data_IF_779542184190
#
_entry.id   IF_779542184190
#
_cell.length_a   1.000
_cell.length_b   1.000
_cell.length_c   1.000
_cell.angle_alpha   90.00
_cell.angle_beta   90.00
_cell.angle_gamma   90.00
#
_symmetry.space_group_name_H-M   'P 1'
#
loop_
_entity.id
_entity.type
_entity.pdbx_description
1 polymer ?
#
# COMPACT_ATOMS: atom_id res chain seq x y z
N UNK A 1 -14.11 -11.09 -2.28
CA UNK A 1 -14.77 -9.65 -2.19
C UNK A 1 -14.25 -8.62 -0.95
N UNK A 2 -13.12 -8.22 -0.36
CA UNK A 2 -13.29 -7.55 0.51
C UNK A 2 -14.23 -6.40 1.00
N UNK A 3 -14.52 -5.89 1.61
CA UNK A 3 -15.01 -4.62 1.66
C UNK A 3 -14.45 -3.93 2.88
N UNK A 4 -14.03 -2.72 3.17
CA UNK A 4 -13.60 -2.15 3.96
C UNK A 4 -13.86 -0.29 4.02
N UNK A 5 -14.20 0.06 4.86
CA UNK A 5 -14.88 0.93 5.52
C UNK A 5 -14.00 1.48 7.04
N UNK A 6 -13.65 2.94 7.03
CA UNK A 6 -12.80 3.70 8.62
C UNK A 6 -13.15 5.02 8.22
N UNK A 7 -13.43 5.42 9.70
CA UNK A 7 -13.61 7.01 9.74
C UNK A 7 -12.72 7.06 10.60
N UNK A 8 -11.92 8.50 10.02
CA UNK A 8 -11.03 9.02 11.13
C UNK A 8 -11.46 9.61 12.26
N UNK A 9 -10.48 10.01 12.96
CA UNK A 9 -10.81 10.98 14.08
C UNK A 9 -11.56 12.00 13.94
N UNK A 10 -12.53 12.10 15.04
CA UNK A 10 -13.50 13.76 14.28
C UNK A 10 -14.35 13.46 13.25
N UNK A 11 -14.37 12.42 12.11
CA UNK A 11 -15.11 12.42 11.06
C UNK A 11 -14.19 13.41 9.98
N UNK A 12 -12.83 13.45 10.05
CA UNK A 12 -11.75 14.25 9.50
C UNK A 12 -11.65 13.68 8.30
N UNK A 13 -11.75 12.09 7.91
CA UNK A 13 -11.42 11.00 6.57
C UNK A 13 -12.20 10.24 6.84
N UNK A 14 -12.94 9.59 5.60
CA UNK A 14 -13.14 8.29 5.59
C UNK A 14 -12.57 7.59 4.09
N UNK A 15 -11.53 6.52 5.00
CA UNK A 15 -11.19 5.21 3.73
C UNK A 15 -11.91 4.63 3.83
N UNK A 16 -12.49 4.47 2.51
CA UNK A 16 -13.22 2.95 1.99
C UNK A 16 -12.93 2.30 0.93
N UNK A 17 -13.50 1.46 0.59
CA UNK A 17 -13.39 0.63 -0.61
C UNK A 17 -13.66 -1.23 -0.98
N UNK A 18 -13.14 -1.63 -1.90
CA UNK A 18 -13.26 -3.10 -1.93
C UNK A 18 -11.69 -3.46 -2.51
N UNK A 19 -11.63 -4.94 -2.20
CA UNK A 19 -10.01 -5.29 -2.65
C UNK A 19 -10.87 -6.96 -3.47
N UNK A 20 -10.19 -7.11 -4.46
CA UNK A 20 -10.53 -8.20 -4.91
C UNK A 20 -9.21 -8.90 -5.38
N UNK A 21 -9.07 -10.57 -5.37
CA UNK A 21 -7.36 -10.85 -5.81
C UNK A 21 -6.99 -11.78 -6.99
N UNK A 22 -6.16 -11.74 -7.34
CA UNK A 22 -6.57 -13.24 -8.40
C UNK A 22 -4.46 -13.79 -7.87
N UNK A 23 -4.79 -14.80 -7.71
CA UNK A 23 -3.56 -15.74 -7.38
C UNK A 23 -2.99 -16.35 -8.59
N UNK A 24 -1.58 -16.24 -9.17
CA UNK A 24 -0.92 -17.36 -10.21
C UNK A 24 -0.01 -17.41 -9.25
N UNK A 25 0.33 -19.23 -9.53
CA UNK A 25 1.63 -20.00 -9.46
C UNK A 25 2.45 -19.93 -10.47
N UNK A 26 3.50 -20.00 -9.83
CA UNK A 26 4.51 -20.39 -10.75
C UNK A 26 5.89 -21.33 -9.79
N UNK A 27 7.06 -21.35 -10.67
CA UNK A 27 8.37 -22.73 -9.89
C UNK A 27 8.87 -21.58 -8.82
N UNK A 28 8.59 -22.28 -8.04
CA UNK A 28 8.60 -21.96 -6.46
C UNK A 28 8.42 -20.43 -6.22
N UNK A 29 7.55 -20.05 -6.50
CA UNK A 29 6.64 -18.73 -6.62
C UNK A 29 5.30 -18.48 -6.63
N UNK A 30 4.49 -17.39 -5.79
CA UNK A 30 3.31 -16.97 -5.96
C UNK A 30 2.82 -15.83 -6.25
N UNK A 31 2.91 -15.18 -6.96
CA UNK A 31 1.65 -13.81 -7.25
C UNK A 31 0.21 -13.45 -6.97
N UNK A 32 0.45 -12.08 -6.12
CA UNK A 32 -0.74 -11.95 -6.27
C UNK A 32 -0.98 -10.41 -6.55
N UNK A 33 -1.87 -10.57 -7.39
CA UNK A 33 -2.42 -9.47 -8.03
C UNK A 33 -3.52 -8.90 -7.31
N UNK A 34 -3.99 -7.55 -7.13
CA UNK A 34 -4.93 -6.82 -6.59
C UNK A 34 -5.54 -6.05 -7.24
N UNK A 35 -6.88 -5.85 -7.40
CA UNK A 35 -7.74 -5.04 -8.06
C UNK A 35 -8.69 -4.72 -7.04
N UNK A 36 -9.48 -3.20 -7.22
CA UNK A 36 -10.73 -2.32 -7.08
C UNK A 36 -10.77 -1.86 -6.83
N UNK A 37 -11.06 -0.85 -5.33
CA UNK A 37 -11.61 0.41 -5.31
C UNK A 37 -10.68 0.68 -3.74
N UNK A 38 -10.23 1.61 -4.03
CA UNK A 38 -9.89 2.47 -2.43
C UNK A 38 -10.04 3.52 -2.42
N UNK A 39 -10.33 4.81 -1.87
CA UNK A 39 -10.44 6.13 -1.34
C UNK A 39 -10.43 6.53 -0.70
N UNK A 40 -9.70 7.29 -0.28
CA UNK A 40 -9.52 8.54 0.88
C UNK A 40 -10.05 9.60 0.50
N UNK A 41 -11.57 10.35 1.22
CA UNK A 41 -12.02 11.47 1.26
C UNK A 41 -11.30 12.22 2.70
N UNK A 42 -11.16 13.38 2.23
CA UNK A 42 -11.17 14.68 3.63
C UNK A 42 -12.61 15.08 4.09
N UNK A 43 -12.42 16.13 4.98
CA UNK A 43 -13.69 16.11 5.55
C UNK A 43 -13.74 17.97 4.36
N UNK A 44 -12.99 18.30 3.86
CA UNK A 44 -13.01 19.90 3.06
C UNK A 44 -13.27 19.25 1.98
N UNK A 45 -13.91 17.91 1.48
CA UNK A 45 -14.15 17.59 -0.12
C UNK A 45 -12.73 16.96 -0.93
N UNK A 46 -11.60 16.88 -0.13
CA UNK A 46 -10.69 16.69 -0.89
C UNK A 46 -10.63 14.70 -1.06
N UNK A 47 -10.05 14.16 -2.37
CA UNK A 47 -10.42 12.90 -2.47
C UNK A 47 -9.16 12.54 -3.27
N UNK A 48 -8.61 11.52 -3.09
CA UNK A 48 -7.43 10.59 -3.15
C UNK A 48 -7.76 9.32 -3.30
N UNK A 49 -8.10 8.89 -5.10
CA UNK A 49 -7.77 7.43 -5.40
C UNK A 49 -6.55 6.57 -5.14
N UNK A 50 -6.92 5.92 -4.70
CA UNK A 50 -5.79 4.92 -4.09
C UNK A 50 -5.63 3.25 -4.85
N UNK A 51 -4.70 3.61 -5.86
CA UNK A 51 -4.39 2.17 -6.51
C UNK A 51 -3.65 0.97 -5.63
N UNK A 52 -3.64 -0.14 -6.93
CA UNK A 52 -2.93 -1.12 -5.94
C UNK A 52 -1.69 -1.92 -6.51
N UNK A 53 -0.79 -1.85 -5.97
CA UNK A 53 0.73 -2.34 -6.05
C UNK A 53 0.30 -3.83 -6.10
N UNK A 54 1.33 -4.86 -6.73
CA UNK A 54 1.46 -6.26 -6.98
C UNK A 54 2.41 -6.91 -5.95
N UNK A 55 2.12 -7.99 -5.36
CA UNK A 55 2.82 -8.81 -4.10
C UNK A 55 2.72 -9.88 -4.83
N UNK A 56 4.51 -10.60 -4.67
CA UNK A 56 5.19 -11.56 -4.94
C UNK A 56 5.31 -12.20 -3.34
N UNK A 57 5.17 -13.83 -3.16
CA UNK A 57 5.53 -14.67 -2.33
C UNK A 57 6.79 -15.59 -2.96
N UNK A 58 8.33 -15.51 -2.48
CA UNK A 58 9.21 -16.19 -3.42
C UNK A 58 9.47 -17.54 -2.34
N UNK A 59 9.88 -18.62 -2.73
CA UNK A 59 10.70 -19.52 -1.99
C UNK A 59 9.20 -20.84 -1.36
N UNK A 60 8.15 -20.61 -1.66
CA UNK A 60 6.71 -20.84 -1.83
C UNK A 60 7.02 -22.50 -1.19
N UNK A 61 8.17 -23.31 -1.71
CA UNK A 61 7.75 -24.92 -1.85
C UNK A 61 9.53 -24.97 -1.50
N UNK A 62 10.13 -24.33 -1.70
CA UNK A 62 11.85 -24.24 -0.78
C UNK A 62 12.74 -23.07 -0.65
N UNK A 63 13.13 -23.37 0.37
CA UNK A 63 14.24 -22.25 1.20
C UNK A 63 13.52 -21.27 2.38
N UNK A 64 13.53 -20.71 2.33
CA UNK A 64 13.28 -19.15 3.53
C UNK A 64 12.11 -18.20 2.80
N UNK A 65 10.73 -18.70 2.85
CA UNK A 65 9.68 -17.92 2.30
C UNK A 65 10.20 -16.42 2.77
N UNK A 66 10.06 -15.88 1.62
CA UNK A 66 9.77 -13.91 1.77
C UNK A 66 8.84 -13.66 0.85
N UNK A 67 8.40 -12.34 0.96
CA UNK A 67 7.46 -11.50 0.73
C UNK A 67 7.77 -10.22 -0.05
N UNK A 68 7.35 -9.46 -1.34
CA UNK A 68 8.04 -8.34 -1.94
C UNK A 68 6.66 -8.05 -2.04
N UNK A 69 6.18 -6.79 -2.35
CA UNK A 69 5.78 -6.00 -3.15
C UNK A 69 6.46 -5.28 -4.33
N UNK A 70 5.47 -5.45 -5.17
CA UNK A 70 6.04 -5.27 -6.55
C UNK A 70 4.99 -4.36 -7.82
N UNK A 71 5.74 -3.60 -8.23
CA UNK A 71 5.39 -2.68 -9.53
C UNK A 71 5.03 -1.52 -8.88
N UNK A 72 4.23 -0.20 -9.48
CA UNK A 72 3.89 1.03 -9.44
C UNK A 72 2.36 0.77 -8.15
N UNK A 73 2.63 1.68 -7.14
CA UNK A 73 1.25 2.53 -6.28
C UNK A 73 1.08 3.32 -6.97
N UNK A 74 -0.14 4.06 -7.43
CA UNK A 74 -0.61 5.16 -7.72
C UNK A 74 -1.50 5.78 -6.79
N UNK A 75 -1.34 6.93 -6.41
CA UNK A 75 -2.31 7.70 -5.64
C UNK A 75 -2.74 8.81 -6.75
N UNK A 76 -3.96 8.96 -6.76
CA UNK A 76 -4.46 10.27 -7.95
C UNK A 76 -5.25 11.39 -7.18
N UNK A 77 -5.09 12.58 -7.03
CA UNK A 77 -6.00 13.56 -6.64
C UNK A 77 -6.22 14.36 -8.08
N UNK A 78 -7.19 14.06 -8.87
CA UNK A 78 -7.94 14.15 -10.06
C UNK A 78 -8.30 15.86 -9.93
N UNK A 79 -9.40 16.36 -8.66
CA UNK A 79 -9.42 17.71 -8.52
C UNK A 79 -8.43 18.61 -8.49
N UNK A 80 -7.08 18.22 -8.16
CA UNK A 80 -5.56 18.76 -8.23
C UNK A 80 -4.80 18.43 -9.32
N UNK A 81 -5.33 17.83 -10.00
CA UNK A 81 -4.41 17.51 -10.89
C UNK A 81 -3.08 16.51 -10.66
N UNK A 82 -2.66 15.93 -9.12
CA UNK A 82 -2.05 15.65 -8.79
C UNK A 82 -1.88 14.20 -8.98
N UNK A 83 -0.95 13.79 -9.06
CA UNK A 83 -0.66 12.25 -8.97
C UNK A 83 0.67 11.67 -8.26
N UNK A 84 0.57 10.89 -6.97
CA UNK A 84 1.63 10.28 -6.83
C UNK A 84 1.97 8.75 -7.50
N UNK A 85 3.33 8.27 -7.83
CA UNK A 85 3.43 7.22 -8.38
C UNK A 85 4.72 6.87 -7.29
N UNK A 86 4.47 5.69 -6.81
CA UNK A 86 5.50 5.06 -6.47
C UNK A 86 6.28 3.39 -6.97
N UNK A 87 7.34 3.32 -7.19
CA UNK A 87 8.03 1.70 -7.54
C UNK A 87 8.31 1.32 -6.43
N UNK A 88 7.92 0.14 -6.45
CA UNK A 88 8.67 -0.82 -5.46
C UNK A 88 9.97 -1.58 -6.02
N UNK A 89 10.76 -2.08 -5.77
CA UNK A 89 11.86 -2.94 -5.98
C UNK A 89 12.70 -2.56 -7.63
N UNK A 90 12.84 -0.81 -7.29
CA UNK A 90 13.32 -0.09 -8.31
C UNK A 90 14.44 -0.89 -9.07
N UNK A 91 15.12 -1.32 -10.35
CA UNK A 91 16.33 -1.46 -10.72
C UNK A 91 17.43 -0.83 -10.31
N UNK A 92 18.55 -1.48 -10.12
CA UNK A 92 19.74 -1.04 -10.05
C UNK A 92 20.06 0.27 -11.00
N UNK A 93 20.56 1.13 -10.68
CA UNK A 93 20.91 2.60 -11.22
C UNK A 93 21.64 2.29 -12.49
N UNK A 94 22.46 1.54 -12.32
CA UNK A 94 23.67 0.84 -13.52
C UNK A 94 23.67 -0.59 -13.49
N UNK A 95 24.29 -0.89 -14.68
CA UNK A 95 24.63 -2.63 -14.66
C UNK A 95 25.92 -3.19 -13.51
N UNK A 96 26.49 -2.33 -12.95
CA UNK A 96 27.37 -2.40 -12.11
C UNK A 96 27.52 -2.10 -11.02
N UNK A 97 26.32 -0.89 -10.08
CA UNK A 97 25.40 -1.23 -9.29
C UNK A 97 25.17 -2.14 -8.36
N UNK A 98 25.17 -2.62 -6.99
CA UNK A 98 24.31 -3.30 -6.53
C UNK A 98 22.53 -3.29 -6.39
N UNK A 99 21.83 -4.05 -6.40
CA UNK A 99 20.40 -3.47 -6.79
C UNK A 99 20.23 -2.96 -5.04
N UNK A 100 18.93 -2.25 -5.10
CA UNK A 100 18.47 -1.46 -4.08
C UNK A 100 18.09 -2.86 -2.92
N UNK A 101 18.14 -3.00 -1.29
CA UNK A 101 17.60 -3.67 -0.82
C UNK A 101 16.11 -3.64 -1.15
N UNK A 102 15.57 -5.38 -0.95
CA UNK A 102 13.91 -5.56 -1.85
C UNK A 102 13.09 -4.32 -1.15
N UNK A 103 13.25 -4.44 -0.12
CA UNK A 103 12.44 -3.01 1.15
C UNK A 103 12.28 -1.40 0.46
N UNK A 104 13.33 -1.35 -0.08
CA UNK A 104 13.67 0.26 -0.94
C UNK A 104 11.78 0.21 -2.15
N UNK A 105 11.79 1.53 -2.14
CA UNK A 105 11.03 2.35 -3.23
C UNK A 105 11.76 3.83 -3.38
N UNK A 106 11.19 3.97 -4.92
CA UNK A 106 11.65 5.28 -5.01
C UNK A 106 10.19 6.15 -6.12
N UNK A 107 10.13 7.38 -6.01
CA UNK A 107 8.83 7.68 -6.44
C UNK A 107 8.63 8.91 -7.09
N UNK A 108 7.56 9.82 -7.33
CA UNK A 108 7.84 10.66 -7.47
C UNK A 108 6.03 11.66 -7.04
N UNK A 109 5.96 12.55 -6.91
CA UNK A 109 4.71 13.21 -7.14
C UNK A 109 4.83 14.54 -8.27
N UNK A 110 3.99 14.49 -9.44
CA UNK A 110 3.58 15.14 -10.46
C UNK A 110 2.30 15.75 -10.92
N UNK A 111 2.26 16.84 -11.62
CA UNK A 111 0.91 17.74 -11.83
C UNK A 111 1.07 16.78 -13.08
N UNK A 112 -0.30 16.12 -13.65
CA UNK A 112 -0.59 14.93 -14.53
C UNK A 112 -1.90 16.02 -15.53
N UNK A 113 -2.28 15.42 -16.55
CA UNK A 113 -3.49 15.87 -17.07
C UNK A 113 -4.23 14.60 -17.23
N UNK A 114 -5.32 14.62 -16.33
CA UNK A 114 -6.58 14.17 -16.42
C UNK A 114 -7.01 13.42 -17.27
N UNK A 115 -7.36 14.54 -18.35
CA UNK A 115 -7.43 13.73 -19.84
C UNK A 115 -6.78 12.78 -20.62
N UNK A 116 -5.37 12.61 -20.41
CA UNK A 116 -4.47 11.97 -20.70
C UNK A 116 -3.83 10.95 -19.41
N UNK A 117 -4.11 10.63 -18.54
CA UNK A 117 -3.79 9.73 -17.69
C UNK A 117 -2.10 9.14 -17.01
N UNK A 118 -2.34 8.81 -18.47
CA UNK A 118 -1.01 7.64 -18.64
C UNK A 118 0.08 8.50 -19.61
N UNK A 119 0.13 10.17 -19.90
CA UNK A 119 1.41 10.97 -19.83
C UNK A 119 2.06 10.77 -18.90
N UNK A 120 3.25 11.22 -19.16
CA UNK A 120 4.26 11.75 -17.75
C UNK A 120 3.40 13.21 -17.80
N UNK A 121 3.68 13.19 -16.07
CA UNK A 121 3.36 14.81 -16.01
C UNK A 121 4.78 15.69 -15.46
N UNK A 122 4.38 16.91 -15.10
CA UNK A 122 5.78 17.61 -14.56
C UNK A 122 5.41 17.50 -13.14
N UNK A 123 7.09 16.76 -13.16
CA UNK A 123 7.48 16.04 -12.09
C UNK A 123 7.61 18.01 -10.75
N UNK A 124 6.44 16.96 -9.37
CA UNK A 124 6.85 18.95 -8.64
C UNK A 124 7.61 18.29 -7.21
N UNK A 125 7.84 16.52 -6.93
CA UNK A 125 8.95 16.31 -6.16
C UNK A 125 8.75 14.68 -6.52
N UNK A 126 10.03 14.59 -5.84
CA UNK A 126 10.69 13.43 -5.54
C UNK A 126 10.55 12.34 -4.52
N UNK A 127 10.64 11.15 -4.57
CA UNK A 127 10.15 10.25 -3.10
C UNK A 127 11.21 9.48 -3.40
N UNK A 128 11.79 9.41 -1.99
CA UNK A 128 12.50 7.85 -2.09
C UNK A 128 12.66 6.97 -0.44
N UNK A 129 12.59 5.78 -0.18
CA UNK A 129 12.71 5.22 1.05
C UNK A 129 12.57 3.81 1.01
N UNK A 130 11.79 3.42 2.53
CA UNK A 130 11.98 2.19 2.93
C UNK A 130 10.74 1.80 3.53
N UNK A 131 10.16 0.96 2.99
CA UNK A 131 8.58 0.60 3.81
C UNK A 131 8.61 0.42 5.16
N UNK A 132 9.45 -0.45 5.56
CA UNK A 132 10.31 -0.97 7.05
C UNK A 132 11.08 -0.06 7.42
N UNK A 133 11.74 1.42 6.75
CA UNK A 133 12.38 2.38 7.66
C UNK A 133 12.36 3.57 7.44
N UNK A 134 11.84 4.33 6.37
CA UNK A 134 11.77 5.71 6.32
C UNK A 134 11.34 6.27 5.08
N UNK A 135 10.59 7.25 5.18
CA UNK A 135 9.92 8.25 3.86
C UNK A 135 10.37 9.06 3.34
N UNK A 136 11.06 9.95 2.11
CA UNK A 136 11.65 11.25 1.98
C UNK A 136 10.44 11.70 1.08
N UNK A 137 10.30 12.99 0.75
CA UNK A 137 10.21 13.99 -0.13
C UNK A 137 11.42 15.16 -0.47
N UNK A 138 11.97 15.07 -1.66
CA UNK A 138 13.02 15.97 -1.77
C UNK A 138 13.95 15.87 -1.03
N UNK A 139 14.33 14.49 -0.91
CA UNK A 139 14.82 14.24 0.36
C UNK A 139 15.03 14.96 1.89
N UNK A 140 13.82 15.23 2.59
CA UNK A 140 14.04 15.52 3.91
C UNK A 140 12.99 15.02 4.29
N UNK A 141 13.34 14.20 5.74
CA UNK A 141 12.73 13.49 5.99
C UNK A 141 11.29 13.51 6.60
N UNK A 142 10.18 12.81 6.32
CA UNK A 142 9.09 13.16 6.49
C UNK A 142 8.72 11.97 7.27
N UNK A 143 9.29 10.69 6.98
CA UNK A 143 8.57 10.06 8.10
C UNK A 143 9.59 9.12 8.18
N UNK A 144 9.71 8.11 9.78
CA UNK A 144 10.47 6.83 10.19
C UNK A 144 9.50 6.09 10.50
N UNK A 145 9.73 4.88 11.28
CA UNK A 145 9.37 3.94 11.39
C UNK A 145 9.02 3.86 12.77
N UNK A 146 10.10 4.90 13.12
CA UNK A 146 9.53 4.78 15.03
C UNK A 146 9.49 6.26 14.90
N UNK A 147 8.40 7.04 14.53
CA UNK A 147 8.19 8.11 14.46
C UNK A 147 6.95 8.27 15.19
N UNK A 148 6.72 8.10 16.73
CA UNK A 148 5.79 7.95 17.27
C UNK A 148 4.99 6.29 17.89
N UNK A 149 4.30 6.46 18.37
CA UNK A 149 4.10 5.01 19.52
C UNK A 149 3.40 4.17 18.88
N UNK A 150 3.76 3.03 18.81
CA UNK A 150 3.40 1.50 18.46
C UNK A 150 1.95 1.54 18.94
N UNK A 151 0.78 1.61 18.40
CA UNK A 151 -0.55 1.61 18.49
C UNK A 151 -0.81 0.10 18.63
N UNK A 152 -1.09 -0.25 19.59
CA UNK A 152 -1.45 -1.65 19.31
C UNK A 152 -2.59 -1.75 18.67
N UNK A 153 -3.49 -2.65 17.95
CA UNK A 153 -4.66 -2.92 17.31
C UNK A 153 -5.25 -2.87 18.63
N UNK A 154 -6.65 -2.31 18.61
CA UNK A 154 -7.37 -2.35 19.69
C UNK A 154 -8.21 -3.65 19.30
N UNK A 155 -8.26 -4.54 20.49
CA UNK A 155 -9.31 -5.97 20.62
C UNK A 155 -10.49 -4.74 20.59
N UNK A 156 -11.88 -5.05 19.94
CA UNK A 156 -13.17 -4.50 20.13
C UNK A 156 -13.28 -4.93 21.64
N UNK A 157 -13.44 -3.83 22.54
CA UNK A 157 -13.49 -4.41 24.00
C UNK A 157 -15.50 -4.36 24.29
N UNK A 158 -16.09 -3.91 23.45
CA UNK A 158 -17.53 -3.66 23.61
C UNK A 158 -17.71 -5.70 23.64
N UNK A 159 -18.92 -6.11 23.99
CA UNK A 159 -19.68 -7.56 24.26
C UNK A 159 -20.50 -8.00 23.04
N UNK A 160 -20.66 -7.38 21.93
CA UNK A 160 -21.72 -7.03 21.19
C UNK A 160 -20.74 -6.99 19.73
N UNK A 161 -19.80 -7.90 19.73
CA UNK A 161 -19.52 -8.15 18.40
C UNK A 161 -19.98 -9.06 17.76
N UNK A 162 -20.52 -8.93 16.51
CA UNK A 162 -21.81 -9.15 15.18
C UNK A 162 -21.27 -10.58 15.45
N UNK A 163 -22.50 -11.43 14.82
CA UNK A 163 -22.20 -13.22 14.65
C UNK A 163 -21.22 -13.70 13.50
N UNK A 164 -21.36 -12.48 12.54
CA UNK A 164 -19.74 -12.59 11.56
C UNK A 164 -18.53 -12.13 11.63
N UNK A 165 -18.38 -11.59 13.20
CA UNK A 165 -17.00 -11.19 12.89
C UNK A 165 -16.14 -12.09 13.08
N UNK A 166 -14.80 -11.62 12.95
CA UNK A 166 -13.43 -12.84 12.75
C UNK A 166 -13.11 -13.40 13.81
N UNK A 167 -13.69 -13.29 15.16
CA UNK A 167 -13.01 -13.51 16.35
C UNK A 167 -13.91 -15.03 16.87
N UNK A 168 -15.31 -15.10 15.79
CA UNK A 168 -16.17 -16.18 16.43
C UNK A 168 -15.83 -17.64 15.23
N UNK A 169 -14.83 -17.42 14.27
CA UNK A 169 -14.58 -18.15 13.25
C UNK A 169 -13.92 -19.17 14.19
N UNK A 170 -14.47 -20.52 13.85
CA UNK A 170 -13.92 -21.87 14.82
C UNK A 170 -12.52 -22.15 14.22
N UNK A 171 -12.54 -22.05 13.29
CA UNK A 171 -10.61 -22.64 12.22
C UNK A 171 -9.74 -21.64 12.40
N UNK A 172 -10.13 -19.79 13.00
CA UNK A 172 -9.20 -19.58 13.07
C UNK A 172 -8.86 -19.49 14.63
N UNK A 173 -10.01 -20.04 15.58
CA UNK A 173 -9.86 -19.80 17.00
C UNK A 173 -9.00 -21.43 17.47
N UNK A 174 -8.94 -22.28 16.48
CA UNK A 174 -8.06 -23.64 16.68
C UNK A 174 -6.54 -23.58 16.30
N UNK A 175 -6.44 -22.41 15.26
CA UNK A 175 -4.92 -22.08 15.20
C UNK A 175 -3.94 -21.36 16.45
N UNK A 176 -4.72 -20.52 17.36
CA UNK A 176 -4.48 -19.85 18.74
C UNK A 176 -3.85 -20.34 19.05
N UNK A 177 -3.14 -21.01 19.36
CA UNK A 177 -2.33 -22.40 20.30
C UNK A 177 -0.75 -21.41 20.40
#
# INVERSE_FOLDING_TARGET
RFCLAVEGPGAQYRYYGYTTFAIGFGMNKMLLKNRGLRVLEFADGGKIDIGFPDDRWGNVFWGEMHHETLGEWVFTDEANALRATITFNPPPKSKSSKSPPSDYFIGCIDKYDPAEPEKKGSQLCGIEGSWVGFCEFNRERSWHHTDGPIVAHGTPTDRTVLPSDSTKRGDRNALAL
#
